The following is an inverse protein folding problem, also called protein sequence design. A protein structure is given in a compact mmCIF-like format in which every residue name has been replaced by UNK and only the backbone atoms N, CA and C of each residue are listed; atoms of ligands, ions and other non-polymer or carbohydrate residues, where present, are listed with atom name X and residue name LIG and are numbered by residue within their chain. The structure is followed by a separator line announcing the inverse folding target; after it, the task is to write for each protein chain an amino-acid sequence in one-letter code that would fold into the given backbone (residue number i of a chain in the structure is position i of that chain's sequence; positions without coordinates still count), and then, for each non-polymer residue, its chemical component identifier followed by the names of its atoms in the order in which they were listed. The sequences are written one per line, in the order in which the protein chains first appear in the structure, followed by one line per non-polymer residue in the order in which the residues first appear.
data_IF_300820419690
#
_entry.id   IF_300820419690
#
_cell.length_a   1.000
_cell.length_b   1.000
_cell.length_c   1.000
_cell.angle_alpha   90.00
_cell.angle_beta   90.00
_cell.angle_gamma   90.00
#
_symmetry.space_group_name_H-M   'P 1'
#
loop_
_entity.id
_entity.type
_entity.pdbx_description
1 polymer ?
#
# COMPACT_ATOMS: atom_id res chain seq x y z
N UNK A 1 -6.78 -37.46 -33.39
CA UNK A 1 -6.29 -36.26 -33.34
C UNK A 1 -7.56 -35.86 -32.24
N UNK A 2 -7.01 -35.73 -31.18
CA UNK A 2 -8.05 -35.24 -29.87
C UNK A 2 -7.04 -34.83 -28.91
N UNK A 3 -7.56 -33.65 -29.05
CA UNK A 3 -7.31 -32.47 -27.93
C UNK A 3 -8.33 -31.16 -28.22
N UNK A 4 -9.50 -31.73 -27.54
CA UNK A 4 -10.35 -30.67 -26.88
C UNK A 4 -10.05 -30.47 -25.66
N UNK A 5 -9.05 -29.66 -25.23
CA UNK A 5 -8.65 -29.57 -24.02
C UNK A 5 -10.07 -28.20 -23.76
N UNK A 6 -11.05 -28.93 -22.56
CA UNK A 6 -12.31 -27.84 -22.07
C UNK A 6 -11.68 -26.89 -21.09
N UNK A 7 -11.85 -25.65 -21.94
CA UNK A 7 -11.44 -25.18 -20.76
C UNK A 7 -12.60 -24.74 -19.40
N UNK A 8 -12.05 -25.22 -18.36
CA UNK A 8 -12.50 -24.56 -17.30
C UNK A 8 -12.20 -23.57 -16.48
N UNK A 9 -12.75 -22.71 -16.14
CA UNK A 9 -12.59 -21.31 -15.71
C UNK A 9 -12.82 -21.25 -14.61
N UNK A 10 -11.79 -21.43 -13.42
CA UNK A 10 -11.44 -20.80 -11.99
C UNK A 10 -12.51 -20.67 -11.41
N UNK A 11 -12.86 -21.40 -10.35
CA UNK A 11 -13.71 -20.84 -9.47
C UNK A 11 -13.74 -19.06 -8.51
N UNK A 12 -14.60 -18.62 -8.51
CA UNK A 12 -14.32 -17.32 -7.07
C UNK A 12 -14.17 -17.59 -6.19
N UNK A 13 -12.90 -17.40 -5.91
CA UNK A 13 -12.57 -17.59 -4.24
C UNK A 13 -12.66 -16.63 -3.12
N UNK A 14 -12.73 -16.85 -2.24
CA UNK A 14 -13.62 -16.01 -1.45
C UNK A 14 -12.81 -14.49 -1.10
N UNK A 15 -11.51 -14.85 -1.18
CA UNK A 15 -10.37 -13.95 -1.23
C UNK A 15 -10.89 -12.66 -2.38
N UNK A 16 -11.35 -13.52 -3.64
CA UNK A 16 -11.81 -12.29 -4.33
C UNK A 16 -12.92 -11.54 -4.01
N UNK A 17 -14.48 -12.49 -3.58
CA UNK A 17 -15.16 -11.00 -3.15
C UNK A 17 -15.13 -10.69 -1.94
N UNK A 18 -14.07 -10.96 -0.61
CA UNK A 18 -13.70 -9.82 0.28
C UNK A 18 -12.87 -8.89 -0.50
N UNK A 19 -12.20 -8.91 -1.47
CA UNK A 19 -11.41 -7.86 -1.98
C UNK A 19 -11.96 -7.31 -2.26
N UNK A 20 -13.08 -7.15 -3.17
CA UNK A 20 -13.79 -6.51 -4.01
C UNK A 20 -15.09 -6.10 -3.37
N UNK A 21 -15.36 -6.59 -2.20
CA UNK A 21 -16.10 -5.73 -0.99
C UNK A 21 -15.32 -4.38 -0.18
N UNK A 22 -14.10 -5.04 -0.07
CA UNK A 22 -13.39 -4.29 0.45
C UNK A 22 -12.89 -2.66 -0.34
N UNK A 23 -12.78 -2.80 -1.45
CA UNK A 23 -12.68 -1.44 -2.15
C UNK A 23 -13.99 -1.04 -2.80
N UNK A 24 -14.53 -1.58 -2.70
CA UNK A 24 -16.33 -0.93 -2.40
C UNK A 24 -16.55 0.06 -1.30
N UNK A 25 -16.20 -0.54 -0.21
CA UNK A 25 -16.63 0.03 1.21
C UNK A 25 -15.47 1.58 0.88
N UNK A 26 -14.14 1.37 0.66
CA UNK A 26 -13.36 2.45 0.52
C UNK A 26 -13.63 3.71 -0.43
N UNK A 27 -14.08 2.98 -1.22
CA UNK A 27 -15.09 4.21 -2.28
C UNK A 27 -16.36 5.23 -1.32
N UNK A 28 -16.93 4.13 -0.86
CA UNK A 28 -18.39 4.46 -0.53
C UNK A 28 -18.06 5.23 0.74
N UNK A 29 -17.25 5.09 1.59
CA UNK A 29 -16.46 5.47 2.85
C UNK A 29 -15.61 7.42 2.41
N UNK A 30 -14.93 7.30 1.40
CA UNK A 30 -14.59 8.25 0.87
C UNK A 30 -15.83 9.20 -0.08
N UNK A 31 -16.70 8.77 -0.26
CA UNK A 31 -17.80 9.63 -1.01
C UNK A 31 -18.26 10.54 0.53
N UNK A 32 -18.58 9.41 1.56
CA UNK A 32 -19.36 10.07 2.81
C UNK A 32 -18.61 10.94 3.62
N UNK A 33 -17.38 11.14 3.19
CA UNK A 33 -16.49 11.90 4.27
C UNK A 33 -15.90 13.28 3.29
N UNK A 34 -16.85 12.92 2.32
CA UNK A 34 -16.27 14.62 1.62
C UNK A 34 -14.82 14.64 0.75
N UNK A 35 -14.09 13.21 0.94
CA UNK A 35 -12.49 13.24 0.37
C UNK A 35 -12.67 12.61 -1.28
N UNK A 36 -11.90 13.78 -2.02
CA UNK A 36 -12.02 13.77 -3.63
C UNK A 36 -11.00 12.15 -3.84
N UNK A 37 -10.46 11.58 -3.58
CA UNK A 37 -9.79 10.26 -3.78
C UNK A 37 -9.31 8.85 -3.27
N UNK A 38 -10.12 8.39 -3.28
CA UNK A 38 -10.37 6.91 -2.61
C UNK A 38 -9.32 5.69 -3.37
N UNK A 39 -8.32 6.57 -4.06
CA UNK A 39 -7.33 5.42 -4.95
C UNK A 39 -6.58 4.60 -3.72
N UNK A 40 -5.86 5.74 -3.02
CA UNK A 40 -4.50 4.76 -2.38
C UNK A 40 -5.10 3.95 -1.01
N UNK A 41 -6.55 4.36 -0.65
CA UNK A 41 -7.16 3.41 0.12
C UNK A 41 -7.68 2.18 -0.13
N UNK A 42 -8.57 2.11 -1.67
CA UNK A 42 -8.39 0.93 -2.49
C UNK A 42 -7.25 0.18 -2.86
N UNK A 43 -6.10 0.80 -2.74
CA UNK A 43 -4.72 0.08 -3.48
C UNK A 43 -4.35 -0.83 -1.74
N UNK A 44 -4.25 0.06 -0.96
CA UNK A 44 -4.33 -0.40 0.47
C UNK A 44 -5.39 -1.39 0.80
N UNK A 45 -6.11 -1.07 0.76
CA UNK A 45 -7.19 -2.52 0.87
C UNK A 45 -6.99 -3.85 0.31
N UNK A 46 -6.37 -3.55 -1.35
CA UNK A 46 -6.44 -4.64 -2.13
C UNK A 46 -5.40 -5.07 -1.59
N UNK A 47 -4.18 -4.22 -1.22
CA UNK A 47 -2.46 -5.39 -1.06
C UNK A 47 -2.77 -5.96 0.46
N UNK A 48 -3.42 -5.39 1.39
CA UNK A 48 -3.52 -6.09 2.48
C UNK A 48 -4.39 -7.07 2.97
N UNK A 49 -5.45 -7.32 1.82
CA UNK A 49 -6.58 -8.20 2.06
C UNK A 49 -5.57 -9.79 1.97
N UNK A 50 -5.73 -10.66 2.62
CA UNK A 50 -5.03 -11.92 2.80
C UNK A 50 -6.28 -12.43 3.38
N UNK A 51 -5.85 -14.27 3.48
CA UNK A 51 -6.55 -15.33 3.73
C UNK A 51 -6.93 -15.06 5.00
N UNK A 52 -6.62 -14.76 5.87
CA UNK A 52 -6.18 -14.40 7.40
C UNK A 52 -6.51 -13.14 7.59
N UNK A 53 -7.04 -12.98 8.82
CA UNK A 53 -7.16 -11.56 9.54
C UNK A 53 -5.81 -11.19 10.16
N UNK A 54 -5.41 -12.16 10.53
CA UNK A 54 -3.53 -12.09 10.92
C UNK A 54 -2.71 -11.83 10.14
N UNK A 55 -2.93 -12.63 8.80
CA UNK A 55 -1.96 -12.04 7.41
C UNK A 55 -2.41 -10.63 7.20
N UNK A 56 -3.69 -10.51 7.32
CA UNK A 56 -4.29 -8.86 6.65
C UNK A 56 -3.43 -7.68 8.10
N UNK A 57 -3.35 -8.78 8.99
CA UNK A 57 -2.65 -7.23 9.88
C UNK A 57 -1.42 -7.09 9.86
N UNK A 58 -0.71 -8.04 9.58
CA UNK A 58 0.44 -8.18 9.32
C UNK A 58 1.33 -7.69 8.14
N UNK A 59 0.25 -7.66 7.03
CA UNK A 59 0.49 -6.80 5.78
C UNK A 59 0.29 -5.13 5.88
N UNK A 60 -1.29 -5.25 7.08
CA UNK A 60 -1.24 -3.09 7.10
C UNK A 60 0.17 -2.78 7.90
N UNK A 61 1.02 -3.80 8.94
CA UNK A 61 1.89 -3.23 9.69
C UNK A 61 2.96 -2.85 8.43
N UNK A 62 3.45 -3.58 8.01
CA UNK A 62 4.30 -3.66 6.62
C UNK A 62 4.13 -2.12 5.86
N UNK A 63 2.60 -1.99 5.24
CA UNK A 63 2.22 -1.11 5.12
C UNK A 63 2.48 -0.10 5.58
N UNK A 64 2.34 0.06 6.74
CA UNK A 64 2.71 1.30 7.77
C UNK A 64 3.84 1.57 7.42
N UNK A 65 4.71 0.26 8.02
CA UNK A 65 6.29 0.48 8.00
C UNK A 65 6.94 1.01 6.57
N UNK A 66 6.72 0.51 5.80
CA UNK A 66 6.92 0.81 3.99
C UNK A 66 6.34 2.38 3.83
N UNK A 67 5.50 2.82 4.39
CA UNK A 67 4.90 4.36 3.93
C UNK A 67 5.89 4.93 4.69
N UNK A 68 6.59 4.91 6.29
CA UNK A 68 7.30 5.73 7.11
C UNK A 68 8.87 5.93 6.05
N UNK A 69 9.22 4.77 6.05
CA UNK A 69 10.33 5.00 5.60
C UNK A 69 10.70 5.34 3.94
N UNK A 70 10.19 5.16 3.45
CA UNK A 70 9.54 5.84 2.20
C UNK A 70 9.27 7.11 2.15
N UNK A 71 8.35 7.25 3.24
CA UNK A 71 7.91 8.95 3.35
C UNK A 71 9.48 9.79 3.67
N UNK A 72 10.05 8.98 4.74
CA UNK A 72 10.85 9.50 5.93
C UNK A 72 12.70 9.68 4.80
N UNK A 73 12.92 9.14 3.99
CA UNK A 73 13.66 8.95 2.56
C UNK A 73 13.10 10.37 1.75
N UNK A 74 12.03 9.97 1.03
CA UNK A 74 11.11 10.59 0.03
C UNK A 74 11.81 12.40 0.55
N UNK A 75 11.12 12.48 1.60
CA UNK A 75 11.18 13.89 2.17
C UNK A 75 12.87 14.18 1.94
N UNK A 76 13.48 13.57 2.65
CA UNK A 76 15.05 14.04 2.25
C UNK A 76 15.89 14.41 1.72
N UNK A 77 15.12 13.40 0.23
CA UNK A 77 15.53 13.34 -0.93
C UNK A 77 15.10 14.85 -1.29
N UNK A 78 13.47 15.09 -1.62
CA UNK A 78 12.86 16.44 -2.01
C UNK A 78 13.88 17.79 -1.72
N UNK A 79 14.26 17.02 0.19
CA UNK A 79 14.62 18.71 0.65
C UNK A 79 15.91 19.14 0.05
N UNK A 80 16.81 17.79 0.08
CA UNK A 80 18.17 17.97 -0.77
C UNK A 80 18.03 18.85 -2.14
N UNK A 81 17.42 18.19 -2.94
CA UNK A 81 17.27 18.58 -4.24
C UNK A 81 16.43 19.71 -4.33
N UNK A 82 15.63 20.43 -3.50
CA UNK A 82 15.54 21.77 -3.60
C UNK A 82 16.94 22.81 -3.16
N UNK A 83 17.78 22.33 -2.13
CA UNK A 83 18.58 23.16 -2.15
C UNK A 83 19.65 23.03 -2.79
N UNK A 84 20.04 21.97 -3.32
CA UNK A 84 20.78 22.06 -4.21
C UNK A 84 20.22 22.09 -5.81
N UNK A 85 20.05 22.86 -7.00
CA UNK A 85 19.70 22.90 -7.94
C UNK A 85 20.40 21.86 -9.65
N UNK A 86 21.60 21.24 -8.99
CA UNK A 86 22.21 20.11 -9.54
C UNK A 86 21.35 18.86 -9.26
N UNK A 87 21.13 18.46 -7.96
CA UNK A 87 20.61 17.23 -7.65
C UNK A 87 19.07 17.52 -8.29
N UNK A 88 18.38 18.56 -8.23
CA UNK A 88 17.12 18.78 -9.09
C UNK A 88 17.33 18.24 -10.40
N UNK A 89 18.14 18.58 -11.21
CA UNK A 89 18.46 18.44 -12.48
C UNK A 89 18.68 17.19 -12.89
N UNK A 90 19.21 16.10 -11.80
CA UNK A 90 19.50 14.73 -11.88
C UNK A 90 18.28 13.69 -11.00
N UNK A 91 17.39 14.47 -10.46
CA UNK A 91 16.07 13.74 -10.32
C UNK A 91 15.98 12.40 -10.43
N UNK A 92 16.18 11.90 -11.57
CA UNK A 92 16.06 10.62 -11.64
C UNK A 92 16.99 9.36 -10.90
N UNK A 93 18.00 10.01 -11.55
CA UNK A 93 19.78 9.62 -10.45
C UNK A 93 19.15 9.75 -9.05
N UNK A 94 18.65 10.40 -8.73
CA UNK A 94 18.59 10.83 -6.86
C UNK A 94 17.43 9.69 -6.44
N UNK A 95 16.54 9.75 -7.33
CA UNK A 95 15.49 8.75 -7.48
C UNK A 95 15.89 6.94 -7.07
N UNK A 96 16.49 6.79 -8.04
CA UNK A 96 16.91 5.45 -8.13
C UNK A 96 18.23 5.25 -6.96
N UNK A 97 18.63 5.61 -6.35
CA UNK A 97 19.57 6.21 -5.19
C UNK A 97 18.54 5.94 -4.00
N UNK A 98 17.70 6.63 -3.93
CA UNK A 98 16.92 6.90 -2.55
C UNK A 98 16.10 5.06 -2.67
N UNK A 99 15.49 5.01 -3.66
CA UNK A 99 15.04 3.48 -3.83
C UNK A 99 16.45 2.53 -3.15
N UNK A 100 17.16 2.48 -3.33
CA UNK A 100 18.71 1.63 -3.12
C UNK A 100 18.56 1.54 -1.82
N UNK A 101 18.84 2.81 -1.22
CA UNK A 101 19.27 2.86 0.23
C UNK A 101 17.60 2.26 0.97
N UNK A 102 16.65 2.57 0.09
CA UNK A 102 15.43 2.29 1.51
C UNK A 102 15.33 0.56 1.20
N UNK A 103 15.65 -0.02 0.08
CA UNK A 103 15.76 -1.65 -0.30
C UNK A 103 16.41 -2.06 0.95
N UNK A 104 18.04 -1.52 0.85
CA UNK A 104 18.77 -1.89 1.79
C UNK A 104 18.51 -1.73 3.38
N UNK A 105 17.48 -0.24 3.95
CA UNK A 105 17.22 -0.26 5.07
C UNK A 105 15.75 -1.40 5.48
N UNK A 106 14.94 -1.39 4.48
CA UNK A 106 13.93 -2.30 5.01
C UNK A 106 14.38 -3.83 5.13
N UNK A 107 15.85 -3.80 4.42
CA UNK A 107 16.46 -5.41 4.35
C UNK A 107 17.24 -5.73 5.81
N UNK A 108 17.53 -4.53 6.15
CA UNK A 108 17.96 -4.53 7.37
C UNK A 108 17.13 -4.64 8.44
N UNK A 109 16.15 -3.87 8.42
CA UNK A 109 14.79 -4.55 9.32
C UNK A 109 13.92 -5.47 9.00
N UNK A 110 15.17 -6.71 8.60
CA UNK A 110 14.02 -7.48 7.93
C UNK A 110 12.59 -7.70 7.40
N UNK A 111 12.20 -6.33 6.71
CA UNK A 111 10.68 -5.39 6.79
C UNK A 111 10.79 -5.97 5.12
N UNK A 112 10.85 -7.14 4.01
CA UNK A 112 10.71 -7.45 2.91
C UNK A 112 9.45 -7.09 2.28
N UNK A 113 8.44 -7.10 3.07
CA UNK A 113 7.24 -7.03 2.90
C UNK A 113 7.10 -5.52 2.43
N UNK A 114 7.82 -4.33 2.84
CA UNK A 114 7.61 -2.69 3.59
C UNK A 114 8.22 -2.28 1.98
N UNK A 115 9.72 -3.03 1.01
CA UNK A 115 10.32 -2.84 0.25
C UNK A 115 9.39 -2.11 -0.70
N UNK A 116 8.75 -2.70 -1.44
CA UNK A 116 7.56 -2.50 -2.89
C UNK A 116 6.80 -0.78 -1.95
N UNK A 117 6.41 -0.85 -0.90
CA UNK A 117 5.72 0.16 -0.76
C UNK A 117 6.19 1.52 0.01
N UNK A 118 8.08 1.11 0.32
CA UNK A 118 8.72 2.24 0.44
C UNK A 118 9.11 2.71 -0.89
N UNK A 119 9.37 2.11 -1.96
CA UNK A 119 9.86 2.86 -3.14
C UNK A 119 8.38 3.48 -3.81
N UNK A 120 7.46 2.92 -4.06
CA UNK A 120 6.22 3.52 -4.23
C UNK A 120 6.05 5.06 -3.64
N UNK A 121 6.43 5.19 -2.67
CA UNK A 121 6.22 6.60 -1.87
C UNK A 121 7.51 7.10 -2.23
N UNK A 122 8.67 6.81 -2.30
CA UNK A 122 9.96 7.69 -2.73
C UNK A 122 9.48 8.20 -4.54
N UNK A 123 9.36 7.18 -5.09
CA UNK A 123 8.86 7.43 -6.67
C UNK A 123 7.91 8.72 -6.99
N UNK A 124 6.43 8.15 -5.87
CA UNK A 124 5.04 9.00 -5.90
C UNK A 124 5.44 10.82 -5.07
N UNK A 125 6.60 10.73 -4.11
CA UNK A 125 7.14 12.03 -4.16
C UNK A 125 7.82 12.97 -4.48
N UNK A 126 9.36 12.40 -5.30
CA UNK A 126 10.01 12.64 -6.29
C UNK A 126 9.18 13.38 -7.83
N UNK A 127 7.99 12.37 -7.95
CA UNK A 127 7.67 12.78 -9.53
C UNK A 127 6.91 13.81 -9.09
N UNK A 128 5.81 13.84 -7.61
CA UNK A 128 4.57 15.01 -7.53
C UNK A 128 5.78 16.40 -7.02
N UNK A 129 6.74 16.42 -7.08
CA UNK A 129 7.31 17.31 -6.47
C UNK A 129 7.03 18.82 -6.95
N UNK A 130 6.15 19.11 -7.51
CA UNK A 130 6.08 20.62 -8.23
C UNK A 130 5.86 21.80 -7.35
N UNK A 131 6.16 21.33 -5.41
CA UNK A 131 5.91 22.15 -4.62
C UNK A 131 6.45 21.20 -3.19
N UNK A 132 7.60 21.94 -2.51
CA UNK A 132 7.56 21.38 -0.97
C UNK A 132 6.56 21.20 -0.40
N UNK A 133 6.04 21.74 -0.21
CA UNK A 133 4.32 22.04 0.22
C UNK A 133 3.38 20.91 -0.09
N UNK A 134 3.40 20.96 -1.20
CA UNK A 134 2.59 19.96 -2.16
C UNK A 134 3.01 18.38 -1.97
N UNK A 135 4.22 18.33 -1.60
CA UNK A 135 4.90 16.86 -1.09
C UNK A 135 4.50 16.19 0.24
N UNK A 136 4.88 17.36 1.23
CA UNK A 136 4.32 17.10 2.33
C UNK A 136 3.06 16.69 2.63
N UNK A 137 2.29 17.88 1.75
CA UNK A 137 0.79 17.60 2.27
C UNK A 137 -0.08 15.89 1.09
N UNK A 138 1.11 15.74 0.15
CA UNK A 138 0.90 14.52 -0.49
C UNK A 138 1.20 13.39 0.04
N UNK A 139 2.51 13.69 1.09
CA UNK A 139 3.16 12.56 1.86
C UNK A 139 1.96 12.00 3.28
N UNK A 140 1.38 13.18 3.41
CA UNK A 140 0.62 12.75 4.89
C UNK A 140 -0.95 12.50 4.09
N UNK A 141 -1.64 13.16 3.13
CA UNK A 141 -2.56 12.11 2.78
C UNK A 141 -2.99 11.17 2.04
N UNK A 142 -1.83 10.85 1.88
CA UNK A 142 -1.47 9.14 0.94
C UNK A 142 -1.26 8.32 2.85
N UNK A 143 -0.89 8.83 3.66
CA UNK A 143 -0.59 8.17 4.77
C UNK A 143 -2.03 7.65 4.93
N UNK A 144 -2.60 8.80 5.45
CA UNK A 144 -4.43 9.01 5.93
C UNK A 144 -5.38 7.95 5.05
N UNK A 145 -4.88 8.06 3.96
CA UNK A 145 -5.70 6.76 2.99
C UNK A 145 -5.07 5.62 3.15
N UNK A 146 -4.42 5.25 3.62
CA UNK A 146 -3.72 3.83 3.31
C UNK A 146 -4.22 3.50 4.68
N UNK A 147 -4.35 4.05 5.38
CA UNK A 147 -4.87 3.68 7.07
C UNK A 147 -6.25 3.30 7.02
N UNK A 148 -7.05 4.33 5.98
CA UNK A 148 -8.70 3.55 6.23
C UNK A 148 -8.52 2.65 5.09
N UNK A 149 -7.88 2.44 4.26
CA UNK A 149 -7.83 1.42 3.55
C UNK A 149 -7.58 -0.04 3.89
N UNK A 150 -6.46 -0.15 5.07
CA UNK A 150 -6.01 -0.91 5.65
C UNK A 150 -7.03 -1.52 6.60
N UNK A 151 -7.95 -0.97 7.45
CA UNK A 151 -9.04 -0.85 8.55
C UNK A 151 -10.11 -1.13 7.88
N UNK A 152 -10.51 -0.66 6.57
CA UNK A 152 -11.65 -1.09 5.89
C UNK A 152 -11.22 -2.89 5.27
N UNK A 153 -10.17 -3.12 4.99
CA UNK A 153 -10.04 -4.37 4.59
C UNK A 153 -9.60 -5.55 5.49
N UNK A 154 -9.00 -5.31 6.70
CA UNK A 154 -8.89 -5.50 8.30
C UNK A 154 -10.42 -6.13 8.69
N UNK A 155 -11.24 -5.15 8.68
CA UNK A 155 -12.69 -5.03 9.25
C UNK A 155 -13.70 -6.27 8.07
N UNK A 156 -13.48 -5.99 6.91
CA UNK A 156 -13.84 -6.81 5.76
C UNK A 156 -13.27 -8.33 5.77
N UNK A 157 -12.23 -8.54 6.17
CA UNK A 157 -11.39 -9.90 6.50
C UNK A 157 -12.35 -10.19 7.43
N UNK A 158 -12.59 -9.73 8.55
CA UNK A 158 -12.78 -10.24 10.10
C UNK A 158 -14.32 -10.73 9.74
N UNK A 159 -15.20 -9.80 9.26
CA UNK A 159 -16.65 -10.30 9.06
C UNK A 159 -16.69 -11.36 7.91
N UNK A 160 -16.45 -11.20 7.07
CA UNK A 160 -16.59 -12.12 6.10
C UNK A 160 -15.55 -13.41 5.33
N UNK A 161 -14.58 -13.77 6.92
CA UNK A 161 -13.79 -14.87 7.17
C UNK A 161 -15.17 -16.17 7.65
N UNK A 162 -15.47 -16.79 6.95
CA UNK A 162 -16.00 -18.35 7.82
C UNK A 162 -15.37 -18.41 8.41
N UNK A 163 -15.80 -18.24 10.44
CA UNK A 163 -15.65 -18.23 11.31
C UNK A 163 -15.26 -20.00 11.64
N UNK A 164 -13.79 -20.60 11.51
CA UNK A 164 -13.02 -21.84 12.55
C UNK A 164 -13.60 -21.12 13.80
N UNK A 165 -14.62 -21.28 14.26
CA UNK A 165 -15.00 -21.56 15.67
C UNK A 165 -14.32 -22.40 16.53
N UNK A 166 -12.98 -22.24 16.40
CA UNK A 166 -11.92 -23.54 17.56
C UNK A 166 -13.13 -24.10 18.50
N UNK A 167 -13.82 -25.11 18.04
CA UNK A 167 -14.11 -26.09 19.52
C UNK A 167 -13.14 -26.29 20.44
N UNK A 168 -13.19 -25.21 21.36
CA UNK A 168 -12.12 -25.77 22.57
C UNK A 168 -12.99 -27.06 23.12
N UNK A 169 -11.97 -27.84 22.49
CA UNK A 169 -12.31 -29.34 23.01
C UNK A 169 -12.10 -29.16 24.41
N UNK A 170 -12.81 -29.64 25.06
CA UNK A 170 -13.30 -30.07 26.77
C UNK A 170 -11.87 -30.71 26.99
#
# INVERSE_FOLDING_TARGET
MRIINSFQLPKLGLRNIKTAVAVSLCMIVFNMINRENPFFACIAAVFCMKDTVSNSIYMGINRIVGTIIGGFIGIILIYLSTKIPFLYSISPIVTGMGISISIYICTLLKKGESVIVSCIIISGIMINNSSQFHSYTYAISRSIDTIIGIIIAILVNKYLNPRKTVEVGA
#
